data_IF_388328573541
#
_entry.id   IF_388328573541
#
_cell.length_a   1.000
_cell.length_b   1.000
_cell.length_c   1.000
_cell.angle_alpha   90.00
_cell.angle_beta   90.00
_cell.angle_gamma   90.00
#
_symmetry.space_group_name_H-M   'P 1'
#
loop_
_entity.id
_entity.type
_entity.pdbx_description
1 polymer ?
#
# COMPACT_ATOMS: atom_id res chain seq x y z
N UNK A 1 -9.19 1.95 15.14
CA UNK A 1 -9.00 2.34 13.64
C UNK A 1 -8.26 1.12 12.91
N UNK A 2 -9.26 0.56 11.93
CA UNK A 2 -9.19 -0.95 10.93
C UNK A 2 -7.89 -0.63 9.80
N UNK A 3 -7.61 -1.29 9.33
CA UNK A 3 -6.91 -1.65 7.96
C UNK A 3 -7.36 -0.57 7.24
N UNK A 4 -8.36 -0.99 6.71
CA UNK A 4 -9.23 -0.33 5.69
C UNK A 4 -9.75 0.73 5.87
N UNK A 5 -10.05 1.30 7.37
CA UNK A 5 -10.30 2.88 7.64
C UNK A 5 -8.83 3.84 7.18
N UNK A 6 -7.70 2.98 7.45
CA UNK A 6 -6.37 4.00 7.75
C UNK A 6 -6.14 4.24 6.11
N UNK A 7 -6.38 3.14 4.90
CA UNK A 7 -5.75 3.18 3.85
C UNK A 7 -7.45 4.60 3.10
N UNK A 8 -8.40 3.67 3.53
CA UNK A 8 -9.67 4.89 2.36
C UNK A 8 -9.03 6.35 3.41
N UNK A 9 -8.72 6.77 4.33
CA UNK A 9 -8.27 8.14 4.68
C UNK A 9 -7.16 8.75 4.11
N UNK A 10 -6.46 7.93 3.92
CA UNK A 10 -5.10 7.75 3.14
C UNK A 10 -5.88 8.74 1.94
N UNK A 11 -6.62 7.83 1.49
CA UNK A 11 -6.78 7.83 -0.20
C UNK A 11 -7.43 9.07 -0.34
N UNK A 12 -8.41 9.35 0.32
CA UNK A 12 -9.63 10.71 0.91
C UNK A 12 -8.62 11.70 0.51
N UNK A 13 -7.36 11.75 1.50
CA UNK A 13 -6.54 13.09 1.72
C UNK A 13 -5.72 13.31 0.69
N UNK A 14 -5.20 12.10 0.10
CA UNK A 14 -4.45 12.37 -0.97
C UNK A 14 -5.42 13.05 -1.80
N UNK A 15 -6.59 12.24 -2.50
CA UNK A 15 -7.47 13.13 -3.42
C UNK A 15 -7.61 14.50 -3.38
N UNK A 16 -8.02 15.00 -2.04
CA UNK A 16 -8.56 16.30 -1.73
C UNK A 16 -7.74 17.22 -1.35
N UNK A 17 -6.36 16.52 -1.11
CA UNK A 17 -5.23 17.74 -1.34
C UNK A 17 -4.98 18.03 -2.79
N UNK A 18 -4.76 17.08 -3.64
CA UNK A 18 -4.50 17.13 -4.83
C UNK A 18 -3.35 16.52 -4.92
N UNK A 19 -2.18 16.60 -6.24
CA UNK A 19 -1.21 15.87 -6.55
C UNK A 19 -0.34 16.26 -5.00
N UNK A 20 0.21 14.94 -4.85
CA UNK A 20 1.23 15.20 -2.72
C UNK A 20 2.18 13.97 -3.26
N UNK A 21 3.19 14.13 -4.00
CA UNK A 21 4.12 13.60 -3.77
C UNK A 21 4.84 12.63 -2.40
N UNK A 22 4.27 13.63 -1.34
CA UNK A 22 4.98 12.72 -0.24
C UNK A 22 3.78 12.04 0.98
N UNK A 23 2.73 12.62 0.05
CA UNK A 23 1.36 11.62 0.47
C UNK A 23 1.24 9.94 -0.17
N UNK A 24 2.01 10.22 -1.28
CA UNK A 24 2.14 8.69 -2.02
C UNK A 24 3.15 7.95 -1.26
N UNK A 25 3.97 8.36 -1.46
CA UNK A 25 5.34 8.05 -0.42
C UNK A 25 4.90 7.49 1.01
N UNK A 26 4.05 8.36 1.31
CA UNK A 26 3.30 7.88 3.08
C UNK A 26 2.79 6.65 2.89
N UNK A 27 1.90 7.06 2.07
CA UNK A 27 1.19 5.41 1.74
C UNK A 27 1.94 4.12 1.29
N UNK A 28 2.71 4.48 0.20
CA UNK A 28 4.00 3.41 0.05
C UNK A 28 4.68 2.73 1.15
N UNK A 29 4.98 3.76 2.38
CA UNK A 29 5.81 2.91 3.45
C UNK A 29 4.99 2.25 4.27
N UNK A 30 3.62 3.06 4.35
CA UNK A 30 2.28 2.49 5.46
C UNK A 30 2.36 1.12 4.78
N UNK A 31 2.30 0.77 3.50
CA UNK A 31 1.67 -0.48 2.61
C UNK A 31 2.92 -1.21 2.60
N UNK A 32 4.15 -1.14 3.07
CA UNK A 32 5.26 -1.70 3.20
C UNK A 32 5.41 -2.39 4.71
N UNK A 33 4.91 -1.74 5.61
CA UNK A 33 5.16 -2.28 6.87
C UNK A 33 3.93 -2.70 7.06
N UNK A 34 2.75 -2.86 6.38
CA UNK A 34 2.24 -3.17 6.80
C UNK A 34 1.82 -4.93 6.51
N UNK A 35 2.46 -4.77 4.94
CA UNK A 35 2.63 -6.42 4.15
C UNK A 35 3.97 -6.84 5.30
N UNK A 36 5.03 -6.29 5.66
CA UNK A 36 6.21 -6.80 6.50
C UNK A 36 5.75 -7.75 7.77
N UNK A 37 4.80 -6.39 8.17
CA UNK A 37 4.08 -7.25 9.78
C UNK A 37 2.96 -8.26 9.31
N UNK A 38 2.20 -8.78 8.26
CA UNK A 38 1.30 -9.37 8.17
C UNK A 38 2.01 -10.68 7.11
N UNK A 39 3.30 -10.53 6.07
CA UNK A 39 3.42 -11.54 5.80
C UNK A 39 5.38 -11.79 5.80
N UNK A 40 5.66 -10.82 6.70
CA UNK A 40 7.23 -11.60 7.40
C UNK A 40 7.78 -10.50 6.35
N UNK A 41 9.09 -10.65 6.58
CA UNK A 41 10.37 -9.69 5.66
C UNK A 41 9.92 -9.44 4.68
N UNK A 42 10.35 -8.19 3.61
CA UNK A 42 9.70 -8.07 2.29
C UNK A 42 10.84 -8.71 1.57
N UNK A 43 11.06 -9.04 0.62
CA UNK A 43 12.15 -9.33 -0.16
C UNK A 43 12.39 -8.24 -1.10
N UNK A 44 13.65 -8.06 -1.41
CA UNK A 44 14.30 -6.61 -1.72
C UNK A 44 13.30 -5.85 -3.13
N UNK A 45 13.39 -7.16 -4.43
CA UNK A 45 12.20 -7.18 -5.23
C UNK A 45 10.94 -6.53 -5.13
N UNK A 46 10.71 -7.07 -3.77
CA UNK A 46 9.18 -6.59 -3.61
C UNK A 46 9.48 -4.77 -3.11
N UNK A 47 10.19 -4.95 -2.30
CA UNK A 47 10.26 -3.53 -1.88
C UNK A 47 10.70 -2.23 -2.88
N UNK A 48 11.42 -2.66 -3.97
CA UNK A 48 11.73 -1.70 -4.91
C UNK A 48 10.36 -1.80 -6.23
N UNK A 49 9.65 -3.17 -6.18
CA UNK A 49 8.18 -2.55 -6.68
C UNK A 49 7.51 -1.79 -6.39
N UNK A 50 7.35 -2.05 -4.74
CA UNK A 50 6.07 -0.86 -4.20
C UNK A 50 6.59 0.44 -4.02
N UNK A 51 8.25 0.80 -3.78
CA UNK A 51 8.99 1.94 -4.36
C UNK A 51 8.50 2.96 -5.18
N UNK A 52 7.85 1.91 -6.48
CA UNK A 52 8.04 2.97 -7.60
C UNK A 52 6.58 2.73 -7.85
N UNK A 53 5.64 2.79 -7.04
CA UNK A 53 4.55 2.36 -7.63
C UNK A 53 3.28 3.65 -7.86
N UNK A 54 2.73 3.74 -8.69
CA UNK A 54 1.66 4.58 -8.42
C UNK A 54 0.87 4.76 -7.67
N UNK A 55 0.04 5.50 -7.43
CA UNK A 55 -1.18 5.79 -6.14
C UNK A 55 -2.16 5.21 -6.82
N UNK A 56 -2.68 4.48 -7.56
CA UNK A 56 -3.59 3.57 -8.16
C UNK A 56 -3.15 2.46 -8.02
N UNK A 57 -1.93 2.00 -8.11
CA UNK A 57 -0.96 0.52 -7.69
C UNK A 57 -1.39 0.17 -6.22
N UNK A 58 -1.19 1.55 -5.83
CA UNK A 58 -0.68 1.66 -3.58
C UNK A 58 -2.67 1.58 -3.49
N UNK A 59 -3.32 1.79 -4.14
CA UNK A 59 -4.95 2.02 -3.63
C UNK A 59 -5.09 0.13 -4.14
N UNK A 60 -5.03 -0.26 -5.29
CA UNK A 60 -5.29 -1.45 -5.48
C UNK A 60 -4.88 -2.87 -4.52
N UNK A 61 -3.17 -2.38 -4.22
CA UNK A 61 -2.68 -3.37 -3.45
C UNK A 61 -3.00 -3.36 -1.89
N UNK A 62 -3.62 -1.68 -1.48
CA UNK A 62 -4.33 -1.84 -0.24
C UNK A 62 -5.91 -2.58 0.14
N UNK A 63 -6.83 -2.55 -1.12
CA UNK A 63 -8.01 -3.62 -1.46
C UNK A 63 -7.46 -5.04 -0.79
N UNK A 64 -6.34 -5.65 -2.14
CA UNK A 64 -6.02 -6.77 -1.81
C UNK A 64 -5.73 -7.38 -0.26
N UNK A 65 -4.95 -6.47 0.31
CA UNK A 65 -4.27 -7.19 1.34
C UNK A 65 -5.41 -7.40 2.66
N UNK A 66 -6.48 -6.34 2.35
CA UNK A 66 -7.61 -7.00 3.77
C UNK A 66 -7.91 -8.21 3.28
N UNK A 67 -7.97 -8.98 2.74
CA UNK A 67 -8.42 -10.63 1.89
C UNK A 67 -7.45 -11.53 1.48
N UNK A 68 -6.10 -11.31 1.11
CA UNK A 68 -5.03 -11.95 0.68
C UNK A 68 -4.65 -12.84 1.95
N UNK A 69 -4.53 -13.72 1.40
CA UNK A 69 -3.61 -14.72 2.52
C UNK A 69 -2.19 -14.99 2.04
N UNK A 70 -1.92 -14.39 0.86
CA UNK A 70 -0.32 -14.13 0.57
C UNK A 70 0.41 -13.01 -0.03
N UNK A 71 1.54 -12.77 0.25
CA UNK A 71 2.32 -11.61 -0.54
C UNK A 71 2.29 -11.53 -1.95
N UNK A 72 1.87 -12.66 -2.22
CA UNK A 72 1.69 -13.30 -3.80
C UNK A 72 0.22 -12.88 -4.73
N UNK A 73 -0.69 -12.77 -3.64
CA UNK A 73 -1.93 -12.48 -4.21
C UNK A 73 -2.05 -10.98 -3.93
N UNK A 74 -1.83 -10.32 -2.46
CA UNK A 74 -1.69 -8.69 -3.35
C UNK A 74 -0.66 -7.97 -4.41
N UNK A 75 0.09 -8.88 -4.49
CA UNK A 75 0.77 -7.61 -5.62
C UNK A 75 0.70 -8.67 -7.24
N UNK A 76 0.01 -9.45 -7.15
CA UNK A 76 -0.67 -10.27 -8.59
C UNK A 76 -0.95 -9.28 -9.80
N UNK A 77 -0.77 -9.03 -10.92
CA UNK A 77 -1.18 -8.17 -11.75
C UNK A 77 -2.58 -8.11 -12.20
#
# INVERSE_FOLDING_TARGET
MTLEEKFEQWAEDYKREGRQEGRLEGGIRLLQRLLARRFGPLPSEVITRISGASFEEVETWCDRLVDATSLAEVLRP
#
